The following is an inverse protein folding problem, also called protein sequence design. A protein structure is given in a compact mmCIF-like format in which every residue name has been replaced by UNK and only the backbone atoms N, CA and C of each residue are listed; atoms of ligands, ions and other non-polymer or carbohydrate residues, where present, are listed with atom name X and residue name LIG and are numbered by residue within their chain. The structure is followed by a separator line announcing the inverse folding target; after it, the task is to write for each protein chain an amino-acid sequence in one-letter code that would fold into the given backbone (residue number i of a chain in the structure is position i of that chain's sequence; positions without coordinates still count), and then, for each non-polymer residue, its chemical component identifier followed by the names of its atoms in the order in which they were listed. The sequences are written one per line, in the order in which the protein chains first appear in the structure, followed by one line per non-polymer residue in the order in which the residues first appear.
data_IF_066630545736
#
_entry.id   IF_066630545736
#
_cell.length_a   1.000
_cell.length_b   1.000
_cell.length_c   1.000
_cell.angle_alpha   90.00
_cell.angle_beta   90.00
_cell.angle_gamma   90.00
#
_symmetry.space_group_name_H-M   'P 1'
#
loop_
_entity.id
_entity.type
_entity.pdbx_description
1 polymer ?
#
# COMPACT_ATOMS: atom_id res chain seq x y z
N UNK A 1 -11.31 -3.26 -5.23
CA UNK A 1 -10.50 -2.15 -5.12
C UNK A 1 -9.28 -2.03 -5.86
N UNK A 2 -9.14 -1.57 -6.68
CA UNK A 2 -7.60 -1.24 -7.33
C UNK A 2 -6.84 0.03 -6.48
N UNK A 3 -5.79 0.10 -6.01
CA UNK A 3 -4.84 1.24 -5.20
C UNK A 3 -3.89 1.04 -6.28
N UNK A 4 -3.43 2.37 -6.37
CA UNK A 4 -1.64 2.43 -7.36
C UNK A 4 -0.92 3.42 -6.26
N UNK A 5 0.16 3.24 -6.01
CA UNK A 5 0.93 4.34 -5.37
C UNK A 5 2.13 4.34 -6.34
N UNK A 6 3.01 5.51 -7.21
CA UNK A 6 3.93 5.50 -7.59
C UNK A 6 5.31 5.92 -7.17
N UNK A 7 6.39 5.41 -7.36
CA UNK A 7 7.80 5.35 -6.99
C UNK A 7 8.72 6.14 -8.35
N UNK A 8 8.87 7.39 -8.10
CA UNK A 8 9.69 7.78 -9.00
C UNK A 8 9.45 7.71 -10.88
N UNK A 9 10.27 7.88 -11.70
CA UNK A 9 10.20 7.90 -12.99
C UNK A 9 9.42 6.38 -13.29
N UNK A 10 8.66 6.49 -13.91
CA UNK A 10 7.55 5.16 -13.65
C UNK A 10 8.49 3.60 -14.20
N UNK A 11 9.19 3.40 -13.33
CA UNK A 11 9.86 2.28 -13.15
C UNK A 11 9.06 1.08 -12.67
N UNK A 12 8.63 1.07 -11.28
CA UNK A 12 7.67 0.51 -10.69
C UNK A 12 6.55 0.85 -10.01
N UNK A 13 5.08 -0.03 -9.77
CA UNK A 13 3.82 0.44 -9.49
C UNK A 13 3.87 -0.60 -8.20
N UNK A 14 3.21 -0.47 -7.31
CA UNK A 14 2.57 -1.34 -6.36
C UNK A 14 0.89 -1.44 -6.82
N UNK A 15 0.69 -3.08 -6.65
CA UNK A 15 -1.01 -3.14 -7.14
C UNK A 15 -1.45 -4.23 -6.34
N UNK A 16 -2.77 -3.29 -5.33
CA UNK A 16 -3.26 -4.59 -4.35
C UNK A 16 -4.62 -5.59 -5.01
N UNK A 17 -4.00 -6.93 -5.12
CA UNK A 17 -5.11 -8.11 -5.43
C UNK A 17 -5.89 -8.26 -3.93
N UNK A 18 -6.80 -6.89 -3.55
CA UNK A 18 -7.42 -6.88 -2.02
C UNK A 18 -8.23 -8.58 -2.20
N UNK A 19 -8.55 -9.71 -3.56
CA UNK A 19 -9.79 -10.66 -3.28
C UNK A 19 -8.63 -12.01 -3.21
N UNK A 20 -7.62 -11.71 -3.42
CA UNK A 20 -6.49 -12.66 -3.34
C UNK A 20 -5.33 -12.22 -2.10
N UNK A 21 -5.27 -11.62 -1.90
CA UNK A 21 -4.65 -10.88 -0.22
C UNK A 21 -3.10 -10.97 -0.70
N UNK A 22 -2.57 -10.18 -2.00
CA UNK A 22 -1.38 -10.07 -2.25
C UNK A 22 -1.21 -8.31 -2.91
N UNK A 23 -0.11 -8.50 -2.87
CA UNK A 23 0.57 -7.11 -3.55
C UNK A 23 1.04 -7.42 -4.69
N UNK A 24 1.24 -6.81 -6.43
CA UNK A 24 1.75 -7.24 -6.94
C UNK A 24 3.07 -5.84 -6.99
N UNK A 25 4.78 -5.87 -6.97
CA UNK A 25 5.45 -5.13 -7.70
C UNK A 25 5.67 -5.45 -9.02
N UNK A 26 5.04 -4.50 -10.27
CA UNK A 26 4.93 -4.44 -11.35
C UNK A 26 6.35 -3.27 -12.24
N UNK A 27 7.38 -3.86 -12.70
CA UNK A 27 8.19 -3.00 -13.51
C UNK A 27 7.90 -2.72 -14.69
N UNK A 28 7.74 -1.43 -14.93
CA UNK A 28 7.57 -0.57 -16.13
C UNK A 28 8.59 -0.32 -16.58
N UNK A 29 8.71 -0.87 -18.31
CA UNK A 29 9.49 0.11 -19.38
C UNK A 29 8.85 0.06 -20.47
N UNK A 30 9.14 1.46 -21.30
CA UNK A 30 8.82 1.72 -22.87
C UNK A 30 7.11 1.60 -22.70
N UNK A 31 6.27 1.92 -21.37
CA UNK A 31 4.84 1.66 -21.44
C UNK A 31 4.08 0.35 -21.24
N UNK A 32 5.67 -0.73 -21.10
CA UNK A 32 5.21 -2.30 -21.01
C UNK A 32 5.41 -2.59 -19.68
N UNK A 33 4.76 -3.86 -19.19
CA UNK A 33 5.19 -4.57 -17.76
C UNK A 33 6.15 -5.41 -18.54
N UNK A 34 7.57 -5.25 -18.06
CA UNK A 34 8.69 -6.23 -18.19
C UNK A 34 8.62 -7.01 -17.45
N UNK A 35 8.73 -6.84 -15.77
CA UNK A 35 8.62 -7.76 -14.56
C UNK A 35 7.30 -7.83 -13.73
N UNK A 36 7.02 -8.75 -13.19
CA UNK A 36 5.88 -9.17 -11.76
C UNK A 36 6.10 -9.52 -11.10
N UNK A 37 6.40 -8.90 -9.57
CA UNK A 37 6.58 -9.77 -8.52
C UNK A 37 5.41 -10.11 -7.38
N UNK A 38 5.19 -10.89 -6.75
CA UNK A 38 3.59 -11.20 -5.61
C UNK A 38 4.48 -11.01 -4.40
N UNK A 39 3.65 -10.08 -3.96
CA UNK A 39 4.20 -9.92 -2.60
C UNK A 39 3.55 -10.22 -1.59
N UNK A 40 3.55 -10.97 0.00
CA UNK A 40 2.93 -10.50 1.04
C UNK A 40 3.11 -9.98 2.26
N UNK A 41 2.76 -8.44 1.86
CA UNK A 41 3.25 -7.45 2.84
C UNK A 41 2.82 -7.54 3.76
N UNK A 42 1.41 -7.86 3.79
CA UNK A 42 0.20 -8.36 5.23
C UNK A 42 -0.56 -9.31 4.89
N UNK A 43 -1.24 -9.58 5.90
CA UNK A 43 -2.49 -10.60 5.56
C UNK A 43 -3.14 -10.60 4.93
N UNK A 44 -3.85 -8.99 4.80
CA UNK A 44 -5.00 -8.96 4.29
C UNK A 44 -4.68 -7.13 3.48
N UNK A 45 -4.05 -7.44 2.62
CA UNK A 45 -3.65 -6.20 1.86
C UNK A 45 -4.96 -5.20 1.26
N UNK A 46 -5.12 -3.60 1.91
CA UNK A 46 -5.81 -2.70 1.72
C UNK A 46 -5.24 -1.64 0.58
N UNK A 47 -5.76 -0.48 0.96
CA UNK A 47 -5.34 1.07 0.13
C UNK A 47 -3.57 1.12 0.82
N UNK A 48 -2.82 1.62 -0.02
CA UNK A 48 -1.62 1.78 -0.35
C UNK A 48 -1.40 3.19 -0.09
N UNK A 49 -0.60 3.92 0.81
CA UNK A 49 0.06 5.06 0.56
C UNK A 49 1.65 5.20 0.84
N UNK A 50 2.35 6.48 -0.01
CA UNK A 50 3.58 6.89 0.36
C UNK A 50 3.77 8.37 0.59
N UNK A 51 4.44 8.52 1.00
CA UNK A 51 4.78 10.38 1.65
C UNK A 51 6.16 10.41 1.22
N UNK A 52 6.52 11.70 1.12
CA UNK A 52 7.50 12.40 0.89
C UNK A 52 8.69 11.96 1.24
N UNK A 53 8.49 11.02 2.21
CA UNK A 53 10.00 11.10 3.35
C UNK A 53 10.12 9.37 2.48
N UNK A 54 9.21 9.16 1.45
CA UNK A 54 9.46 7.64 1.13
C UNK A 54 9.13 6.57 1.60
N UNK A 55 8.55 6.66 3.08
CA UNK A 55 8.13 5.66 3.69
C UNK A 55 5.99 5.47 3.08
N UNK A 56 6.43 3.87 3.00
CA UNK A 56 5.06 3.35 2.49
C UNK A 56 3.88 2.84 3.27
N UNK A 57 2.95 3.10 3.18
CA UNK A 57 1.98 2.58 4.76
C UNK A 57 0.79 1.28 4.01
N UNK A 58 0.48 0.69 4.62
CA UNK A 58 -0.93 -0.35 3.76
C UNK A 58 -1.47 -0.53 4.88
N UNK A 59 -2.63 -0.36 4.13
CA UNK A 59 -4.06 -0.70 5.23
C UNK A 59 -3.99 -2.17 5.35
N UNK A 60 -4.16 -2.76 6.64
CA UNK A 60 -4.66 -4.11 7.03
C UNK A 60 -5.49 -4.66 7.05
N UNK A 61 -6.58 -5.00 6.28
CA UNK A 61 -7.90 -5.20 6.92
C UNK A 61 -8.29 -5.99 7.91
N UNK A 62 -7.19 -7.20 8.03
CA UNK A 62 -7.30 -8.62 9.10
C UNK A 62 -7.29 -8.01 10.63
N UNK A 63 -6.14 -6.91 10.69
CA UNK A 63 -6.01 -6.44 11.81
C UNK A 63 -6.67 -4.99 12.42
N UNK A 64 -7.26 -4.55 11.10
CA UNK A 64 -8.34 -3.30 11.01
C UNK A 64 -6.81 -2.11 11.60
N UNK A 65 -5.84 -1.79 10.82
CA UNK A 65 -4.61 -1.30 11.02
C UNK A 65 -4.39 -0.25 10.07
N UNK A 66 -3.62 0.47 10.12
CA UNK A 66 -2.76 1.06 8.91
C UNK A 66 -1.25 0.94 9.53
N UNK A 67 -0.22 0.05 8.90
CA UNK A 67 1.13 -0.43 8.91
C UNK A 67 1.75 0.60 8.02
N UNK A 68 3.40 0.60 8.92
CA UNK A 68 4.39 1.03 8.21
C UNK A 68 4.99 -0.02 7.22
N UNK A 69 5.61 -0.20 6.45
CA UNK A 69 6.35 -1.28 5.35
C UNK A 69 7.75 -1.05 5.61
N UNK A 70 8.19 -2.30 5.74
CA UNK A 70 9.73 -2.06 5.72
C UNK A 70 10.02 -2.64 3.76
N UNK A 71 10.36 -1.70 3.10
CA UNK A 71 10.51 -2.03 1.72
C UNK A 71 11.65 -2.83 1.24
N UNK A 72 12.75 -2.86 2.21
CA UNK A 72 13.96 -4.18 2.02
C UNK A 72 13.60 -5.14 2.04
N UNK A 73 12.59 -5.76 3.32
CA UNK A 73 12.05 -7.21 2.90
C UNK A 73 10.88 -7.06 2.78
N UNK A 74 9.59 -6.37 2.36
CA UNK A 74 8.30 -6.34 1.69
C UNK A 74 7.72 -6.95 2.86
N UNK A 75 7.71 -6.56 3.89
CA UNK A 75 6.73 -6.96 5.48
C UNK A 75 6.39 -5.77 6.32
N UNK A 76 5.34 -5.93 6.73
CA UNK A 76 4.54 -5.25 7.82
C UNK A 76 5.87 -4.61 9.07
N UNK A 77 6.10 -3.67 8.82
CA UNK A 77 6.99 -3.44 10.51
C UNK A 77 6.59 -2.96 11.91
N UNK A 78 5.66 -2.13 11.46
CA UNK A 78 4.35 -2.01 12.63
C UNK A 78 3.33 -1.37 12.51
N UNK A 79 2.25 -1.52 13.48
CA UNK A 79 0.79 -0.80 13.22
C UNK A 79 1.12 1.12 13.78
N UNK A 80 0.83 1.80 12.87
CA UNK A 80 0.98 3.26 12.80
C UNK A 80 -0.67 4.28 13.42
N UNK A 81 -1.50 3.24 12.63
CA UNK A 81 -2.64 3.34 13.23
C UNK A 81 -3.67 2.64 13.27
N UNK A 82 -4.93 2.57 14.36
CA UNK A 82 -6.10 1.34 13.66
C UNK A 82 -7.28 2.28 13.26
N UNK A 83 -7.51 1.94 12.97
CA UNK A 83 -8.50 2.03 11.91
C UNK A 83 -9.77 0.71 11.44
N UNK A 84 -10.70 1.03 10.88
CA UNK A 84 -11.94 0.24 10.56
C UNK A 84 -11.53 -1.09 9.79
N UNK A 85 -11.91 -2.06 9.33
CA UNK A 85 -11.44 -2.99 8.88
C UNK A 85 -11.58 -3.29 7.43
N UNK A 86 -12.39 -1.80 7.07
CA UNK A 86 -12.10 -1.63 5.41
C UNK A 86 -11.94 -0.08 5.24
N UNK A 87 -10.63 0.28 5.13
CA UNK A 87 -10.20 1.79 4.42
C UNK A 87 -9.87 1.26 2.95
N UNK A 88 -11.07 2.50 2.16
CA UNK A 88 -10.98 2.56 0.73
C UNK A 88 -10.00 3.21 0.20
N UNK A 89 -9.72 4.28 1.01
CA UNK A 89 -8.16 4.82 0.42
C UNK A 89 -7.79 5.88 2.03
N UNK A 90 -6.39 6.68 2.23
CA UNK A 90 -6.18 7.05 2.81
C UNK A 90 -5.05 7.97 2.34
N UNK A 91 -4.18 9.04 2.77
CA UNK A 91 -3.67 9.83 2.30
C UNK A 91 -2.20 10.07 3.47
N UNK A 92 -1.07 10.13 2.74
CA UNK A 92 0.06 10.13 3.93
C UNK A 92 0.66 11.66 3.72
N UNK A 93 1.69 12.15 4.23
CA UNK A 93 2.10 13.40 4.46
C UNK A 93 2.77 14.09 5.40
N UNK A 94 4.40 13.82 5.17
CA UNK A 94 5.35 14.04 6.41
C UNK A 94 4.72 13.06 7.60
N UNK A 95 3.96 11.97 7.41
CA UNK A 95 3.72 11.44 8.72
C UNK A 95 2.42 11.64 9.16
N UNK A 96 1.98 12.58 8.77
CA UNK A 96 0.03 12.66 8.76
C UNK A 96 -0.59 12.12 7.86
N UNK A 97 -1.34 10.71 8.71
CA UNK A 97 -2.10 10.38 7.97
C UNK A 97 -3.96 10.63 7.58
N UNK A 98 -4.35 10.70 6.70
CA UNK A 98 -5.50 11.33 6.83
C UNK A 98 -6.37 10.08 5.96
N UNK A 99 -7.56 9.62 6.81
CA UNK A 99 -8.68 8.38 6.93
C UNK A 99 -9.89 8.96 6.44
N UNK A 100 -10.46 8.76 5.49
CA UNK A 100 -11.86 9.23 5.18
C UNK A 100 -12.83 8.66 6.23
N UNK A 101 -13.50 8.68 6.83
CA UNK A 101 -14.49 8.23 7.62
C UNK A 101 -15.71 7.96 6.41
N UNK A 102 -16.23 6.88 7.00
CA UNK A 102 -17.80 6.13 6.22
C UNK A 102 -18.71 7.46 6.69
N UNK A 103 -19.25 7.95 5.85
CA UNK A 103 -20.46 9.06 5.41
C UNK A 103 -19.76 9.86 6.69
N UNK A 104 -18.27 10.84 6.58
CA UNK A 104 -18.48 11.88 6.44
C UNK A 104 -18.76 12.77 5.67
#
# INVERSE_FOLDING_TARGET
MLAFATIGPITQLLVVEGRRNYVLLVSVRESRIVDKKRMAICERPGALARDEAGRLFVANRFSASIQLVDTMRWVSEKNVAITEAFVRHFTACWGLLAIPLKNA
#
